data_IF_225601388636
#
_entry.id   IF_225601388636
#
_cell.length_a   1.000
_cell.length_b   1.000
_cell.length_c   1.000
_cell.angle_alpha   90.00
_cell.angle_beta   90.00
_cell.angle_gamma   90.00
#
_symmetry.space_group_name_H-M   'P 1'
#
loop_
_entity.id
_entity.type
_entity.pdbx_description
1 polymer ?
#
# COMPACT_ATOMS: atom_id res chain seq x y z
N UNK A 1 21.59 -21.76 4.32
CA UNK A 1 20.39 -21.40 4.92
C UNK A 1 19.28 -20.91 4.06
N UNK A 2 19.13 -20.31 3.01
CA UNK A 2 17.59 -19.38 2.64
C UNK A 2 16.95 -21.21 1.88
N UNK A 3 18.12 -21.87 1.40
CA UNK A 3 17.26 -23.29 0.54
C UNK A 3 17.11 -24.35 1.83
N UNK A 4 18.11 -24.46 3.35
CA UNK A 4 17.88 -25.11 4.12
C UNK A 4 16.36 -24.97 4.60
N UNK A 5 16.00 -23.38 4.94
CA UNK A 5 14.68 -23.19 5.35
C UNK A 5 13.54 -23.36 4.86
N UNK A 6 13.56 -23.23 3.01
CA UNK A 6 12.70 -23.74 2.11
C UNK A 6 12.32 -25.37 2.13
N UNK A 7 13.46 -26.01 2.15
CA UNK A 7 13.47 -27.46 2.17
C UNK A 7 12.77 -27.56 3.86
N UNK A 8 12.79 -27.13 5.20
CA UNK A 8 12.03 -27.04 6.31
C UNK A 8 10.74 -26.81 6.06
N UNK A 9 10.69 -25.65 5.45
CA UNK A 9 8.87 -25.20 5.37
C UNK A 9 8.30 -26.43 4.35
N UNK A 10 8.78 -26.43 3.15
CA UNK A 10 8.54 -27.18 2.15
C UNK A 10 7.94 -29.00 2.80
N UNK A 11 9.11 -29.42 3.08
CA UNK A 11 9.07 -30.91 4.15
C UNK A 11 9.71 -31.73 2.97
N UNK A 12 10.36 -31.45 2.02
CA UNK A 12 10.70 -32.61 1.33
C UNK A 12 11.86 -31.88 0.37
N UNK A 13 12.92 -32.57 -0.17
CA UNK A 13 14.10 -31.77 -1.22
C UNK A 13 13.70 -31.72 -2.41
N UNK A 14 13.58 -30.82 -3.18
CA UNK A 14 13.24 -29.97 -4.82
C UNK A 14 14.19 -30.29 -4.93
N UNK A 15 13.93 -30.79 -6.06
CA UNK A 15 15.25 -30.99 -7.32
C UNK A 15 15.31 -29.86 -7.75
N UNK A 16 14.80 -29.20 -7.70
CA UNK A 16 15.37 -27.39 -9.19
C UNK A 16 14.96 -26.27 -7.80
N UNK A 17 15.65 -26.19 -6.76
CA UNK A 17 15.28 -24.48 -6.05
C UNK A 17 16.47 -23.74 -6.48
N UNK A 18 16.61 -22.14 -6.93
CA UNK A 18 16.95 -21.44 -6.95
C UNK A 18 16.57 -20.32 -6.28
N UNK A 19 17.75 -20.00 -5.54
CA UNK A 19 17.41 -18.83 -5.00
C UNK A 19 17.28 -17.39 -5.70
N UNK A 20 17.03 -16.72 -5.82
CA UNK A 20 16.90 -15.55 -7.01
C UNK A 20 17.85 -14.08 -6.04
N UNK A 21 16.59 -14.07 -4.91
CA UNK A 21 17.02 -12.64 -4.31
C UNK A 21 17.04 -12.91 -2.94
N UNK A 22 17.67 -12.43 -2.09
CA UNK A 22 17.34 -12.15 -0.26
C UNK A 22 17.14 -10.59 0.24
N UNK A 23 15.89 -9.98 -0.01
CA UNK A 23 15.66 -8.70 0.59
C UNK A 23 14.75 -8.79 2.15
N UNK A 24 15.72 -8.15 2.58
CA UNK A 24 14.69 -7.70 4.32
C UNK A 24 13.97 -6.97 4.19
N UNK A 25 12.59 -6.37 4.46
CA UNK A 25 11.52 -5.47 4.82
C UNK A 25 11.14 -5.47 5.77
N UNK A 26 11.48 -3.93 6.32
CA UNK A 26 10.88 -3.27 7.44
C UNK A 26 9.62 -3.01 7.33
N UNK A 27 8.56 -3.53 8.49
CA UNK A 27 7.07 -3.35 8.20
C UNK A 27 6.79 -2.46 8.76
N UNK A 28 6.23 -1.34 8.09
CA UNK A 28 5.38 0.19 8.56
C UNK A 28 3.60 0.19 8.62
N UNK A 29 3.27 0.88 9.50
CA UNK A 29 1.98 0.72 9.57
C UNK A 29 1.60 2.17 9.83
N UNK A 30 1.61 3.16 8.30
CA UNK A 30 1.94 4.71 8.91
C UNK A 30 0.73 5.03 7.72
N UNK A 31 0.06 6.27 8.12
CA UNK A 31 -0.32 6.96 7.01
C UNK A 31 0.04 8.69 7.33
N UNK A 32 -0.12 9.36 5.89
CA UNK A 32 0.20 10.46 5.97
C UNK A 32 -0.47 11.58 6.63
N UNK A 33 -0.83 12.86 7.44
CA UNK A 33 -1.37 13.42 7.71
C UNK A 33 -1.90 14.43 6.67
N UNK A 34 -0.85 15.13 5.29
CA UNK A 34 -1.74 15.65 5.17
C UNK A 34 -0.94 14.86 3.36
N UNK A 35 -1.67 15.25 2.51
CA UNK A 35 -1.46 14.43 0.86
C UNK A 35 -1.20 15.63 -0.20
N UNK A 36 -1.99 16.84 0.04
CA UNK A 36 -1.34 18.17 -0.90
C UNK A 36 -0.37 19.20 -0.25
N UNK A 37 0.20 19.36 -0.93
CA UNK A 37 1.34 20.57 -0.79
C UNK A 37 1.68 21.46 -1.97
N UNK A 38 2.15 22.65 -0.75
CA UNK A 38 2.96 23.49 -1.80
C UNK A 38 1.93 24.86 -3.00
N UNK A 39 0.71 24.76 -2.76
CA UNK A 39 -0.54 25.23 -3.28
C UNK A 39 -0.82 24.28 -4.34
N UNK A 40 -1.18 22.93 -3.99
CA UNK A 40 -1.34 22.04 -4.59
C UNK A 40 -0.59 21.71 -5.78
N UNK A 41 0.61 21.83 -5.38
CA UNK A 41 1.99 21.31 -6.50
C UNK A 41 2.97 20.50 -6.27
N UNK A 42 2.14 19.76 -5.29
CA UNK A 42 2.62 18.50 -4.76
C UNK A 42 1.77 17.59 -3.95
N UNK A 43 1.84 15.78 -4.38
CA UNK A 43 0.65 15.67 -4.34
C UNK A 43 1.16 13.78 -4.03
N UNK A 44 1.33 13.51 -2.67
CA UNK A 44 1.62 12.05 -2.36
C UNK A 44 0.49 10.78 -2.64
N UNK A 45 0.64 9.48 -2.84
CA UNK A 45 0.22 8.40 -3.46
C UNK A 45 1.37 7.29 -3.39
N UNK A 46 0.35 6.43 -3.00
CA UNK A 46 0.99 5.15 -2.66
C UNK A 46 1.86 5.03 -1.64
N UNK A 47 3.03 4.44 -1.30
CA UNK A 47 3.27 4.29 -0.30
C UNK A 47 4.48 5.13 0.42
N UNK A 48 4.65 6.69 -0.44
CA UNK A 48 4.59 8.28 -0.11
C UNK A 48 3.72 8.67 0.91
N UNK A 49 2.23 8.29 0.48
CA UNK A 49 1.01 8.47 1.52
C UNK A 49 0.96 7.49 2.47
N UNK A 50 0.94 6.83 2.45
CA UNK A 50 0.62 5.31 3.34
C UNK A 50 1.57 3.99 3.38
N UNK A 51 1.81 3.33 4.28
CA UNK A 51 2.19 2.55 4.41
C UNK A 51 1.77 1.20 5.49
N UNK A 52 1.52 0.06 4.73
CA UNK A 52 0.83 -1.09 5.34
C UNK A 52 1.76 -2.30 5.64
N UNK A 53 1.07 -3.25 6.61
CA UNK A 53 1.44 -4.32 6.32
C UNK A 53 0.60 -4.97 5.26
N UNK A 54 1.74 -6.45 5.00
CA UNK A 54 1.09 -7.04 3.34
C UNK A 54 -0.30 -7.72 4.00
N UNK A 55 -0.67 -8.09 5.38
CA UNK A 55 -1.91 -8.63 4.95
C UNK A 55 -3.10 -7.93 4.54
N UNK A 56 -3.56 -8.75 3.74
CA UNK A 56 -5.23 -8.05 3.03
C UNK A 56 -4.82 -7.91 1.43
N UNK A 57 -3.73 -7.47 1.27
CA UNK A 57 -2.85 -6.98 -0.44
C UNK A 57 -3.33 -5.52 -0.30
N UNK A 58 -2.99 -5.18 0.68
CA UNK A 58 -4.31 -3.35 1.06
C UNK A 58 -3.03 -1.95 -0.13
N UNK A 59 -1.55 -2.45 0.52
CA UNK A 59 -0.94 -1.25 -0.02
C UNK A 59 -1.00 -0.74 -1.87
N UNK A 60 -0.40 -1.95 -2.74
CA UNK A 60 -0.41 -1.51 -3.75
C UNK A 60 -2.06 -1.52 -4.88
N UNK A 61 -3.27 -1.69 -4.11
CA UNK A 61 -4.25 -1.92 -4.54
C UNK A 61 -5.00 -0.52 -4.03
N UNK A 62 -4.20 0.16 -3.29
CA UNK A 62 -4.73 1.49 -2.77
C UNK A 62 -3.91 2.82 -3.50
N UNK A 63 -2.72 2.26 -3.13
CA UNK A 63 -1.38 2.73 -4.72
C UNK A 63 -2.37 2.86 -5.74
N UNK A 64 -2.69 2.34 -6.54
CA UNK A 64 -3.30 2.22 -8.09
C UNK A 64 -4.49 3.05 -7.87
N UNK A 65 -5.68 3.17 -6.85
CA UNK A 65 -7.18 3.42 -6.87
C UNK A 65 -6.09 5.07 -6.24
N UNK A 66 -5.73 5.35 -5.83
CA UNK A 66 -4.84 6.90 -5.38
C UNK A 66 -4.43 7.33 -7.14
N UNK A 67 -3.61 6.42 -7.57
CA UNK A 67 -3.13 7.16 -9.05
C UNK A 67 -4.28 7.08 -10.23
N UNK A 68 -5.53 6.50 -10.36
CA UNK A 68 -6.55 6.47 -10.59
C UNK A 68 -7.16 7.66 -10.53
N UNK A 69 -7.53 7.97 -9.14
CA UNK A 69 -8.47 9.34 -8.78
C UNK A 69 -8.06 10.80 -9.29
N UNK A 70 -6.19 10.20 -9.71
CA UNK A 70 -5.22 11.58 -9.20
C UNK A 70 -5.46 12.05 -10.53
N UNK A 71 -5.46 10.83 -11.81
CA UNK A 71 -5.30 10.96 -13.07
C UNK A 71 -5.99 12.31 -14.24
N UNK A 72 -7.62 11.88 -14.02
CA UNK A 72 -8.50 12.35 -14.79
C UNK A 72 -8.44 13.96 -13.87
N UNK A 73 -8.60 13.94 -12.86
CA UNK A 73 -8.43 15.55 -12.16
C UNK A 73 -7.45 16.25 -12.55
N UNK A 74 -6.02 15.63 -13.21
CA UNK A 74 -4.96 16.47 -13.34
C UNK A 74 -5.17 16.54 -14.89
N UNK A 75 -5.90 15.29 -15.92
CA UNK A 75 -6.16 15.96 -16.99
C UNK A 75 -7.22 16.76 -17.37
N UNK A 76 -7.99 17.10 -16.32
CA UNK A 76 -9.35 18.24 -16.40
C UNK A 76 -8.05 19.69 -15.86
N UNK A 77 -7.44 19.94 -14.95
CA UNK A 77 -6.73 21.03 -14.95
C UNK A 77 -5.73 21.04 -15.89
N UNK A 78 -4.99 20.33 -16.71
CA UNK A 78 -4.13 20.61 -17.88
C UNK A 78 -5.45 21.12 -18.87
N UNK A 79 -6.31 20.91 -19.20
CA UNK A 79 -7.18 21.11 -20.19
C UNK A 79 -8.27 22.49 -19.90
N UNK A 80 -7.67 23.30 -18.62
CA UNK A 80 -8.23 24.42 -18.33
C UNK A 80 -9.73 23.70 -17.76
N UNK A 81 -10.29 22.94 -17.82
CA UNK A 81 -12.18 22.31 -17.59
C UNK A 81 -12.49 22.70 -16.24
N UNK A 82 -11.80 22.36 -15.29
CA UNK A 82 -11.48 21.92 -14.11
C UNK A 82 -10.88 23.41 -13.27
N UNK A 83 -11.50 23.93 -12.23
CA UNK A 83 -10.82 24.54 -10.84
C UNK A 83 -9.49 24.02 -10.63
N UNK A 84 -8.24 24.40 -10.19
CA UNK A 84 -7.43 23.92 -8.93
C UNK A 84 -7.91 23.33 -7.85
N UNK A 85 -8.93 23.80 -7.63
CA UNK A 85 -9.44 23.18 -5.89
C UNK A 85 -10.29 21.85 -6.58
N UNK A 86 -10.42 21.04 -7.13
CA UNK A 86 -10.69 19.99 -7.58
C UNK A 86 -9.38 19.03 -7.19
N UNK A 87 -8.44 19.44 -7.11
CA UNK A 87 -7.27 18.73 -6.35
C UNK A 87 -7.94 18.30 -4.82
N UNK A 88 -8.11 19.39 -4.14
CA UNK A 88 -8.43 19.05 -2.57
C UNK A 88 -9.12 18.30 -2.65
N UNK A 89 -10.73 17.44 -3.56
CA UNK A 89 -10.97 16.37 -3.52
C UNK A 89 -10.54 15.12 -2.92
N UNK A 90 -9.43 15.14 -3.74
CA UNK A 90 -8.12 13.66 -3.57
C UNK A 90 -8.26 13.89 -2.31
N UNK A 91 -7.95 15.00 -1.19
CA UNK A 91 -7.16 13.74 -0.13
C UNK A 91 -8.80 14.07 0.92
N UNK A 92 -10.01 14.44 0.95
CA UNK A 92 -11.06 14.21 1.33
C UNK A 92 -11.68 12.88 1.35
N UNK A 93 -11.25 12.19 -0.21
CA UNK A 93 -11.96 10.93 -0.87
C UNK A 93 -10.98 10.00 -0.81
N UNK A 94 -9.44 10.32 -0.52
CA UNK A 94 -8.65 9.26 -0.29
C UNK A 94 -8.26 8.37 0.88
N UNK A 95 -8.27 9.70 2.03
CA UNK A 95 -8.04 10.08 3.41
C UNK A 95 -8.43 8.53 4.14
N UNK A 96 -10.02 8.65 4.01
CA UNK A 96 -10.68 7.41 4.55
C UNK A 96 -10.59 6.22 3.93
N UNK A 97 -10.21 6.29 2.71
CA UNK A 97 -10.03 4.87 2.56
C UNK A 97 -8.52 4.53 2.68
N UNK A 98 -7.63 5.03 3.13
CA UNK A 98 -6.13 4.59 3.65
C UNK A 98 -5.96 4.06 5.22
N UNK A 99 -7.15 5.24 5.78
CA UNK A 99 -7.21 4.60 7.13
C UNK A 99 -7.87 3.74 7.22
N UNK A 100 -8.99 2.96 6.89
CA UNK A 100 -9.80 1.66 6.78
C UNK A 100 -8.89 0.63 6.01
N UNK A 101 -7.94 0.66 5.26
CA UNK A 101 -6.95 -0.16 4.80
C UNK A 101 -5.84 -0.28 5.72
N UNK A 102 -5.10 1.00 6.64
CA UNK A 102 -4.37 0.69 7.78
C UNK A 102 -4.91 0.11 8.54
N UNK A 103 -5.86 0.59 9.38
CA UNK A 103 -6.56 -0.57 10.59
C UNK A 103 -7.03 -2.19 9.86
N UNK A 104 -7.28 -2.39 8.54
CA UNK A 104 -7.75 -3.96 8.40
C UNK A 104 -6.52 -4.36 8.36
N UNK A 105 -5.09 -3.83 7.77
CA UNK A 105 -4.17 -4.86 7.36
C UNK A 105 -3.03 -4.42 8.77
N UNK A 106 -3.07 -3.89 9.69
CA UNK A 106 -3.16 -4.17 11.13
C UNK A 106 -3.86 -5.16 11.73
N UNK A 107 -4.63 -5.06 11.73
CA UNK A 107 -5.44 -6.01 12.97
C UNK A 107 -5.74 -7.50 12.33
N UNK A 108 -6.06 -7.92 11.16
CA UNK A 108 -6.26 -8.97 10.15
C UNK A 108 -5.01 -10.00 10.42
N UNK A 109 -3.90 -9.33 10.69
CA UNK A 109 -2.43 -10.53 11.09
C UNK A 109 -2.99 -11.15 12.83
N UNK A 110 -3.10 -10.20 13.40
CA UNK A 110 -3.53 -10.56 14.91
C UNK A 110 -4.91 -12.11 15.12
N UNK A 111 -5.48 -11.47 14.07
CA UNK A 111 -6.74 -12.45 13.98
C UNK A 111 -6.23 -13.63 13.31
N UNK A 112 -5.09 -13.72 12.83
CA UNK A 112 -4.94 -14.91 11.74
C UNK A 112 -4.28 -15.78 12.91
N UNK A 113 -3.45 -15.25 13.27
CA UNK A 113 -2.47 -15.55 14.25
C UNK A 113 -3.26 -16.38 15.67
N UNK A 114 -4.21 -16.30 15.91
CA UNK A 114 -4.73 -16.56 16.86
C UNK A 114 -5.90 -17.67 16.67
N UNK A 115 -6.55 -17.57 15.32
CA UNK A 115 -7.05 -19.16 14.72
C UNK A 115 -5.91 -20.29 14.53
N UNK A 116 -4.39 -19.98 14.16
CA UNK A 116 -4.01 -20.83 14.23
C UNK A 116 -3.58 -22.04 15.07
N UNK A 117 -3.90 -21.00 16.48
CA UNK A 117 -3.02 -21.99 17.38
C UNK A 117 -4.98 -22.65 18.14
N UNK A 118 -6.01 -22.54 17.50
CA UNK A 118 -7.19 -23.40 17.65
C UNK A 118 -7.47 -24.33 16.91
#
# INVERSE_FOLDING_TARGET
ICEEIIVKLVGWEPSDVQVLDIKPWVMHAEVAEKYIGCDNRIILVGDAAHRFPPAGGFGMNTGVQDAHNLAWKLCLLQNGVASPSILQTYESERRPVRLSSHSQAFYNPILICRKIHE
#
